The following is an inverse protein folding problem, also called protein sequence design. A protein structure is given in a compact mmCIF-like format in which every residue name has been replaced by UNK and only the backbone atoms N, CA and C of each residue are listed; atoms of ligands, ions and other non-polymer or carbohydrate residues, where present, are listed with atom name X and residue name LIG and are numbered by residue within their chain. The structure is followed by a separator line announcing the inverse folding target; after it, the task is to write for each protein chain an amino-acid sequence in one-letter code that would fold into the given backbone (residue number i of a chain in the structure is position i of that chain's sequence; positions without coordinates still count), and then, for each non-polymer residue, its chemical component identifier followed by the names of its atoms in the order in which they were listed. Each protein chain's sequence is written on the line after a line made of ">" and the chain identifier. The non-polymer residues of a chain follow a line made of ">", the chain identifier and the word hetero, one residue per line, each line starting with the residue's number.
data_IF_044813165590
#
_entry.id   IF_044813165590
#
_cell.length_a   1.000
_cell.length_b   1.000
_cell.length_c   1.000
_cell.angle_alpha   90.00
_cell.angle_beta   90.00
_cell.angle_gamma   90.00
#
_symmetry.space_group_name_H-M   'P 1'
#
loop_
_entity.id
_entity.type
_entity.pdbx_description
1 polymer ?
#
# COMPACT_ATOMS: atom_id res chain seq x y z
N UNK A 1 -1.60 -1.91 -4.16
CA UNK A 1 -0.55 -2.59 -3.58
C UNK A 1 -0.55 -2.78 -1.96
N UNK A 2 0.14 -3.55 -1.71
CA UNK A 2 -0.58 -4.62 0.03
C UNK A 2 1.12 -4.55 0.33
N UNK A 3 1.55 -4.92 1.51
CA UNK A 3 2.18 -5.48 2.37
C UNK A 3 1.81 -6.18 3.48
N UNK A 4 0.52 -6.10 4.34
CA UNK A 4 0.24 -6.40 5.46
C UNK A 4 -0.81 -7.27 5.08
N UNK A 5 -2.00 -7.24 3.53
CA UNK A 5 -2.62 -8.84 3.51
C UNK A 5 -2.27 -9.68 2.89
N UNK A 6 -3.23 -11.05 3.23
CA UNK A 6 -2.62 -12.24 2.89
C UNK A 6 -4.12 -13.28 3.17
N UNK A 7 -4.46 -13.89 2.05
CA UNK A 7 -5.43 -14.82 1.99
C UNK A 7 -5.35 -16.18 3.36
N UNK A 8 -4.15 -16.15 3.51
CA UNK A 8 -3.95 -16.80 5.01
C UNK A 8 -4.33 -16.32 6.11
N UNK A 9 -4.61 -14.77 6.71
CA UNK A 9 -4.73 -14.20 7.83
C UNK A 9 -5.95 -13.25 7.73
N UNK A 10 -6.70 -12.68 8.54
CA UNK A 10 -7.67 -12.00 8.47
C UNK A 10 -6.93 -10.34 8.25
N UNK A 11 -7.39 -9.72 7.35
CA UNK A 11 -7.02 -8.54 6.94
C UNK A 11 -7.15 -7.45 8.49
N UNK A 12 -6.13 -6.60 8.78
CA UNK A 12 -6.24 -6.04 9.94
C UNK A 12 -5.75 -4.21 9.49
N UNK A 13 -5.20 -4.26 8.20
CA UNK A 13 -5.41 -2.72 7.69
C UNK A 13 -3.93 -2.26 8.26
N UNK A 14 -2.62 -2.76 8.79
CA UNK A 14 -1.53 -2.01 9.35
C UNK A 14 -0.70 -0.62 8.31
N UNK A 15 -0.59 -1.51 6.93
CA UNK A 15 0.31 -1.07 6.10
C UNK A 15 -0.01 0.34 5.41
N UNK A 16 -1.19 0.45 5.46
CA UNK A 16 -1.83 1.77 4.75
C UNK A 16 -1.35 1.87 3.43
N UNK A 17 -0.78 0.85 2.79
CA UNK A 17 -0.82 0.97 0.85
C UNK A 17 -1.97 1.25 0.61
N UNK A 18 -2.84 0.04 0.69
CA UNK A 18 -4.01 -0.85 0.20
C UNK A 18 -4.81 0.67 0.17
N UNK A 19 -4.27 2.07 0.13
CA UNK A 19 -5.44 2.66 -0.14
C UNK A 19 -6.58 3.28 -0.67
N UNK A 20 -7.91 3.55 -0.92
CA UNK A 20 -9.09 3.76 -2.27
C UNK A 20 -9.78 4.84 -2.30
N UNK A 21 -9.85 5.70 -2.95
CA UNK A 21 -10.93 6.54 -2.86
C UNK A 21 -12.78 5.72 -3.43
N UNK A 22 -13.28 6.28 -2.36
CA UNK A 22 -14.85 5.08 -2.79
C UNK A 22 -15.95 6.99 -2.91
N UNK A 23 -16.33 6.91 -4.28
CA UNK A 23 -17.68 7.83 -4.22
C UNK A 23 -18.34 8.19 -3.19
N UNK A 24 -18.63 9.16 -2.71
CA UNK A 24 -19.93 9.79 -1.33
C UNK A 24 -18.79 9.53 -0.22
N UNK A 25 -17.67 9.03 -0.09
CA UNK A 25 -17.51 8.47 1.47
C UNK A 25 -15.90 9.37 1.39
N UNK A 26 -15.90 10.09 2.76
CA UNK A 26 -14.69 10.50 3.03
C UNK A 26 -13.49 10.10 3.28
N UNK A 27 -12.52 10.82 2.85
CA UNK A 27 -11.15 10.48 3.30
C UNK A 27 -11.05 8.74 2.05
N UNK A 28 -9.81 8.24 2.54
CA UNK A 28 -8.70 7.01 1.76
C UNK A 28 -9.13 5.96 2.76
N UNK A 29 -10.15 5.07 2.59
CA UNK A 29 -10.27 3.68 3.27
C UNK A 29 -9.43 3.03 2.62
N UNK A 30 -8.89 2.01 3.60
CA UNK A 30 -7.86 0.61 3.26
C UNK A 30 -8.85 -0.37 2.27
N UNK A 31 -8.40 -0.53 1.60
CA UNK A 31 -9.18 -1.89 0.43
C UNK A 31 -9.15 -2.72 1.37
N UNK A 32 -8.47 -3.51 2.00
CA UNK A 32 -8.08 -5.28 3.18
C UNK A 32 -9.12 -5.05 3.89
N UNK A 33 -9.75 -3.72 4.31
CA UNK A 33 -10.22 -4.11 5.59
C UNK A 33 -11.88 -3.31 5.11
N UNK A 34 -12.15 -2.79 4.10
CA UNK A 34 -13.46 -1.89 3.92
C UNK A 34 -14.17 -3.31 3.09
N UNK A 35 -15.67 -3.95 3.49
CA UNK A 35 -16.57 -4.55 2.97
C UNK A 35 -16.90 -3.74 1.45
N UNK A 36 -17.23 -4.44 1.27
CA UNK A 36 -17.91 -4.09 -0.54
C UNK A 36 -19.02 -3.62 -0.18
N UNK A 37 -19.74 -3.27 -0.31
CA UNK A 37 -21.59 -2.34 -1.25
C UNK A 37 -21.79 -2.60 -1.90
N UNK A 38 -23.59 -2.57 -1.98
CA UNK A 38 -24.07 -2.44 -3.57
C UNK A 38 -23.80 -0.98 -3.96
N UNK A 39 -23.20 -0.58 -5.44
CA UNK A 39 -23.53 0.46 -6.09
C UNK A 39 -21.86 1.08 -5.39
N UNK A 40 -21.24 0.23 -4.97
CA UNK A 40 -19.91 0.96 -4.37
C UNK A 40 -18.74 1.40 -5.94
N UNK A 41 -18.72 2.80 -5.75
CA UNK A 41 -17.79 2.96 -6.89
C UNK A 41 -16.26 3.70 -5.78
N UNK A 42 -15.16 2.78 -6.45
CA UNK A 42 -14.11 2.51 -6.24
C UNK A 42 -13.01 3.28 -7.00
N UNK A 43 -12.65 4.38 -7.38
CA UNK A 43 -11.07 4.58 -7.49
C UNK A 43 -10.00 4.27 -7.26
N UNK A 44 -9.06 3.41 -7.96
CA UNK A 44 -7.63 2.64 -6.98
C UNK A 44 -6.51 3.60 -7.65
N UNK A 45 -7.05 4.79 -8.71
CA UNK A 45 -5.73 5.38 -9.63
C UNK A 45 -6.12 6.85 -9.09
N UNK A 46 -5.45 7.59 -8.59
CA UNK A 46 -5.41 8.89 -8.80
C UNK A 46 -4.29 10.29 -7.85
N UNK A 47 -3.89 11.10 -8.39
CA UNK A 47 -2.50 11.73 -8.02
C UNK A 47 -2.87 12.27 -6.32
N UNK A 48 -3.74 11.97 -6.10
CA UNK A 48 -3.66 12.07 -4.74
C UNK A 48 -3.38 10.75 -3.91
N UNK A 49 -4.03 9.51 -4.28
CA UNK A 49 -3.67 7.79 -3.90
C UNK A 49 -2.50 8.53 -3.96
N UNK A 50 -1.63 8.38 -5.25
CA UNK A 50 -0.06 8.10 -5.39
C UNK A 50 0.83 8.94 -5.01
N UNK A 51 0.28 10.44 -4.12
CA UNK A 51 1.25 10.72 -3.19
C UNK A 51 0.55 10.85 -1.67
N UNK A 52 -0.40 9.92 -1.48
CA UNK A 52 -0.36 9.11 -0.04
C UNK A 52 0.46 7.56 -0.23
N UNK A 53 0.24 7.27 -1.27
CA UNK A 53 0.84 6.17 -0.93
C UNK A 53 2.52 6.05 -0.93
N UNK A 54 2.76 7.35 -1.80
CA UNK A 54 4.43 7.40 -1.46
C UNK A 54 4.69 7.84 -0.27
N UNK A 55 3.55 8.51 0.14
CA UNK A 55 4.34 9.32 1.46
C UNK A 55 4.01 8.05 2.56
N UNK A 56 3.43 6.96 2.32
CA UNK A 56 3.42 5.88 3.70
C UNK A 56 4.91 4.98 3.11
N UNK A 57 5.04 4.48 2.33
CA UNK A 57 6.39 4.13 1.44
C UNK A 57 7.43 5.10 2.19
N UNK A 58 7.40 6.02 2.05
CA UNK A 58 8.64 7.30 2.46
C UNK A 58 9.14 6.84 3.98
N UNK A 59 8.09 6.73 4.66
CA UNK A 59 7.31 6.25 5.95
C UNK A 59 8.79 5.14 6.50
N UNK A 60 8.14 3.80 5.44
CA UNK A 60 8.51 2.98 5.85
C UNK A 60 10.38 2.83 5.62
N UNK A 61 10.55 3.41 4.08
CA UNK A 61 11.83 3.38 3.67
C UNK A 61 12.79 4.38 4.85
N UNK A 62 12.29 5.17 5.61
CA UNK A 62 13.47 5.85 6.91
C UNK A 62 13.64 5.53 7.84
N UNK A 63 13.01 4.20 8.59
CA UNK A 63 13.44 3.50 9.29
C UNK A 63 13.79 1.76 8.62
N UNK A 64 14.19 1.87 7.40
CA UNK A 64 14.56 0.41 6.83
C UNK A 64 15.72 0.71 6.76
N UNK A 65 16.87 -0.47 7.48
CA UNK A 65 18.07 -0.33 7.44
C UNK A 65 18.80 0.03 5.80
N UNK A 66 19.20 0.82 5.50
CA UNK A 66 19.70 1.16 4.16
C UNK A 66 21.05 0.62 4.32
N UNK A 67 20.89 -0.59 3.74
CA UNK A 67 22.69 -1.88 3.29
C UNK A 67 21.38 -3.03 3.33
N UNK A 68 20.70 -3.00 3.28
CA UNK A 68 20.17 -4.81 2.72
C UNK A 68 20.12 -4.65 1.17
N UNK A 69 21.27 -5.09 0.79
CA UNK A 69 21.56 -5.83 -0.19
C UNK A 69 23.21 -5.38 -1.14
N UNK A 70 24.41 -6.22 -0.93
CA UNK A 70 25.28 -6.33 -1.48
C UNK A 70 25.43 -8.00 -2.49
N UNK A 71 24.66 -8.97 -1.27
CA UNK A 71 24.51 -10.70 -1.73
C UNK A 71 23.97 -11.35 -1.16
N UNK A 72 22.69 -10.64 -0.36
CA UNK A 72 21.50 -12.01 0.22
C UNK A 72 19.86 -11.43 -0.17
N UNK A 73 19.95 -10.10 -1.29
CA UNK A 73 18.59 -9.81 -2.14
C UNK A 73 19.62 -9.39 -3.00
N UNK A 74 18.98 -9.72 -4.15
CA UNK A 74 18.39 -9.35 -5.19
C UNK A 74 17.04 -8.23 -5.16
N UNK A 75 16.91 -7.26 -5.73
CA UNK A 75 15.75 -6.83 -5.40
C UNK A 75 14.17 -7.77 -5.83
N UNK A 76 14.01 -8.34 -4.78
CA UNK A 76 12.91 -9.33 -4.84
C UNK A 76 12.10 -9.69 -3.80
N UNK A 77 12.17 -9.14 -3.03
CA UNK A 77 11.07 -8.74 -1.91
C UNK A 77 9.64 -8.07 -2.45
N UNK A 78 8.59 -8.21 -1.84
CA UNK A 78 7.90 -7.54 -2.02
C UNK A 78 7.94 -5.98 -1.44
N UNK A 79 8.68 -6.03 -0.19
CA UNK A 79 9.11 -4.63 0.00
C UNK A 79 9.06 -3.41 -1.45
N UNK A 80 10.34 -4.09 -1.66
CA UNK A 80 11.18 -3.75 -3.01
C UNK A 80 10.34 -2.90 -4.33
N UNK A 81 9.62 -4.26 -4.30
CA UNK A 81 8.40 -3.90 -5.66
C UNK A 81 7.28 -3.02 -5.32
N UNK A 82 6.82 -2.88 -4.12
CA UNK A 82 5.84 -2.23 -3.82
C UNK A 82 6.60 -0.57 -3.58
N UNK A 83 7.89 -0.57 -2.85
CA UNK A 83 8.58 0.83 -3.37
C UNK A 83 8.87 1.37 -4.33
N UNK A 84 9.10 0.33 -5.73
CA UNK A 84 9.45 0.93 -7.13
C UNK A 84 7.56 0.97 -7.27
N UNK A 85 6.96 0.62 -7.33
CA UNK A 85 5.21 0.55 -7.58
C UNK A 85 4.50 2.52 -7.48
N UNK A 86 5.44 2.48 -6.47
CA UNK A 86 4.88 3.75 -6.01
C UNK A 86 6.23 5.19 -6.28
N UNK A 87 6.67 4.61 -7.23
CA UNK A 87 8.44 5.91 -7.70
C UNK A 87 8.84 6.01 -6.92
N UNK A 88 9.48 5.02 -6.18
CA UNK A 88 10.58 5.22 -5.20
C UNK A 88 12.22 4.15 -5.73
#
# INVERSE_FOLDING_TARGET
>A
PKLCATDMLDSFGSCRVCLVEIEGRGGTPASCTTPVGEGMVVRTQSERLDAIRRGVMELYVSDHPTGWNEKAGTGASEFDAVAKSVGL
#
